data_IF_709911086145
#
_entry.id   IF_709911086145
#
_cell.length_a   1.000
_cell.length_b   1.000
_cell.length_c   1.000
_cell.angle_alpha   90.00
_cell.angle_beta   90.00
_cell.angle_gamma   90.00
#
_symmetry.space_group_name_H-M   'P 1'
#
loop_
_entity.id
_entity.type
_entity.pdbx_description
1 polymer ?
#
# COMPACT_ATOMS: atom_id res chain seq x y z
N UNK A 1 0.49 -20.05 -34.09
CA UNK A 1 0.54 -21.18 -33.54
C UNK A 1 -0.30 -20.88 -32.60
N UNK A 2 -1.37 -21.53 -31.33
CA UNK A 2 -2.38 -20.81 -30.47
C UNK A 2 -1.57 -20.00 -29.77
N UNK A 3 -0.37 -19.69 -29.26
CA UNK A 3 0.56 -19.14 -28.81
C UNK A 3 0.01 -17.54 -29.24
N UNK A 4 0.32 -17.62 -30.35
CA UNK A 4 0.61 -16.29 -31.19
C UNK A 4 -1.50 -15.81 -31.07
N UNK A 5 -2.53 -16.59 -31.48
CA UNK A 5 -3.68 -16.36 -31.25
C UNK A 5 -4.25 -15.99 -30.06
N UNK A 6 -3.82 -16.55 -28.97
CA UNK A 6 -3.72 -16.06 -27.62
C UNK A 6 -3.77 -14.80 -27.42
N UNK A 7 -1.85 -14.41 -27.47
CA UNK A 7 -1.59 -12.93 -27.64
C UNK A 7 -2.50 -11.89 -28.31
N UNK A 8 -2.35 -12.27 -29.67
CA UNK A 8 -3.12 -11.51 -30.51
C UNK A 8 -4.99 -10.68 -29.95
N UNK A 9 -5.84 -12.27 -29.02
CA UNK A 9 -7.09 -11.87 -28.68
C UNK A 9 -6.31 -11.07 -27.54
N UNK A 10 -5.77 -11.15 -26.62
CA UNK A 10 -4.82 -10.49 -25.52
C UNK A 10 -5.03 -9.38 -25.33
N UNK A 11 -4.35 -9.37 -26.73
CA UNK A 11 -3.79 -7.38 -27.04
C UNK A 11 -4.80 -6.84 -27.87
N UNK A 12 -5.41 -7.49 -28.29
CA UNK A 12 -7.36 -6.80 -28.77
C UNK A 12 -8.00 -6.76 -27.72
N UNK A 13 -8.16 -7.57 -26.77
CA UNK A 13 -9.47 -7.18 -25.66
C UNK A 13 -8.84 -6.24 -24.58
N UNK A 14 -7.43 -6.84 -24.49
CA UNK A 14 -6.93 -5.46 -23.28
C UNK A 14 -6.64 -3.87 -23.90
N UNK A 15 -6.32 -3.93 -25.22
CA UNK A 15 -6.38 -2.45 -26.06
C UNK A 15 -7.74 -2.11 -26.37
N UNK A 16 -8.78 -2.46 -26.47
CA UNK A 16 -9.90 -2.11 -26.48
C UNK A 16 -10.74 -1.66 -25.43
N UNK A 17 -10.51 -2.88 -23.81
CA UNK A 17 -11.20 -2.94 -22.71
C UNK A 17 -11.18 -1.72 -21.65
N UNK A 18 -9.75 -0.74 -21.65
CA UNK A 18 -9.80 -0.14 -20.84
C UNK A 18 -9.41 -0.97 -19.30
N UNK A 19 -8.78 -1.62 -19.49
CA UNK A 19 -9.57 -2.63 -18.30
C UNK A 19 -8.60 -2.33 -17.20
N UNK A 20 -9.02 -2.34 -15.85
CA UNK A 20 -8.51 -1.88 -14.51
C UNK A 20 -7.10 -2.57 -14.10
N UNK A 21 -6.01 -2.21 -13.67
CA UNK A 21 -5.16 -2.58 -12.93
C UNK A 21 -5.20 -4.26 -12.51
N UNK A 22 -6.64 -4.37 -11.88
CA UNK A 22 -6.73 -5.59 -11.22
C UNK A 22 -7.34 -6.62 -12.11
N UNK A 23 -7.98 -6.30 -13.26
CA UNK A 23 -8.89 -7.06 -14.36
C UNK A 23 -7.31 -7.65 -14.97
N UNK A 24 -6.47 -6.60 -15.53
CA UNK A 24 -5.03 -7.00 -15.93
C UNK A 24 -4.48 -8.33 -15.15
N UNK A 25 -4.39 -7.98 -13.62
CA UNK A 25 -3.70 -8.45 -13.13
C UNK A 25 -4.60 -9.95 -12.80
N UNK A 26 -5.86 -10.08 -12.63
CA UNK A 26 -6.62 -11.38 -13.03
C UNK A 26 -6.61 -12.07 -14.61
N UNK A 27 -6.39 -11.02 -15.77
CA UNK A 27 -6.23 -12.22 -16.94
C UNK A 27 -4.61 -12.85 -17.00
N UNK A 28 -3.55 -11.52 -16.26
CA UNK A 28 -2.29 -12.23 -16.27
C UNK A 28 -2.24 -13.70 -15.55
N UNK A 29 -2.99 -13.69 -14.36
CA UNK A 29 -2.76 -15.15 -14.04
C UNK A 29 -3.60 -16.35 -14.19
N UNK A 30 -4.37 -16.07 -15.40
CA UNK A 30 -5.47 -16.82 -16.26
C UNK A 30 -4.17 -17.35 -17.02
N UNK A 31 -3.56 -16.68 -17.98
CA UNK A 31 -2.36 -16.81 -19.05
C UNK A 31 -1.40 -17.61 -18.21
N UNK A 32 -1.03 -17.43 -16.77
CA UNK A 32 0.20 -18.09 -16.07
C UNK A 32 -0.40 -19.51 -15.77
N UNK A 33 -1.18 -19.39 -15.09
CA UNK A 33 -2.43 -20.89 -15.34
C UNK A 33 -2.13 -21.63 -16.26
N UNK A 34 -2.50 -21.29 -17.72
CA UNK A 34 -2.70 -22.06 -18.68
C UNK A 34 -0.72 -22.41 -19.16
N UNK A 35 -0.02 -22.29 -18.51
CA UNK A 35 1.38 -22.39 -18.44
C UNK A 35 2.45 -21.59 -19.42
N UNK A 36 1.59 -20.18 -19.76
CA UNK A 36 2.08 -19.17 -20.72
C UNK A 36 3.26 -18.11 -19.52
N UNK A 37 4.19 -18.06 -20.71
CA UNK A 37 5.36 -17.67 -19.95
C UNK A 37 5.35 -16.18 -19.72
N UNK A 38 6.17 -15.81 -19.10
CA UNK A 38 6.60 -14.44 -18.86
C UNK A 38 6.48 -12.81 -19.61
N UNK A 39 7.48 -13.98 -20.85
CA UNK A 39 7.21 -12.65 -21.57
C UNK A 39 6.27 -13.05 -22.91
N UNK A 40 5.45 -13.79 -23.06
CA UNK A 40 4.16 -13.92 -23.67
C UNK A 40 3.31 -13.10 -22.72
N UNK A 41 3.16 -13.13 -21.34
CA UNK A 41 1.91 -12.22 -20.60
C UNK A 41 2.56 -10.95 -20.50
N UNK A 42 3.70 -10.21 -20.94
CA UNK A 42 4.51 -9.08 -21.01
C UNK A 42 3.93 -8.51 -22.43
N UNK A 43 3.84 -9.20 -23.53
CA UNK A 43 3.26 -8.77 -24.74
C UNK A 43 2.30 -8.93 -24.91
N UNK A 44 1.10 -9.80 -24.84
CA UNK A 44 -0.09 -9.91 -24.36
C UNK A 44 -0.94 -8.47 -23.42
N UNK A 45 0.12 -8.27 -22.45
CA UNK A 45 -0.69 -6.90 -21.93
C UNK A 45 -0.46 -5.77 -21.89
N UNK A 46 1.26 -5.70 -23.07
CA UNK A 46 1.52 -4.53 -23.45
C UNK A 46 2.03 -3.81 -22.34
N UNK A 47 2.94 -4.59 -21.27
CA UNK A 47 3.03 -4.44 -20.23
C UNK A 47 4.87 -4.44 -19.83
N UNK A 48 5.44 -4.21 -18.88
CA UNK A 48 6.96 -4.32 -18.55
C UNK A 48 6.87 -5.78 -17.43
N UNK A 49 8.25 -6.38 -17.58
CA UNK A 49 8.38 -7.32 -15.75
C UNK A 49 8.27 -7.16 -14.86
N UNK A 50 8.11 -5.29 -14.33
CA UNK A 50 8.23 -5.45 -13.00
C UNK A 50 6.41 -5.00 -12.81
N UNK A 51 5.48 -4.45 -13.91
CA UNK A 51 4.23 -4.50 -13.66
C UNK A 51 3.39 -6.29 -13.70
N UNK A 52 4.23 -7.15 -14.53
CA UNK A 52 4.13 -8.50 -14.41
C UNK A 52 3.76 -9.32 -13.15
N UNK A 53 5.30 -8.25 -12.64
CA UNK A 53 5.54 -9.35 -11.01
C UNK A 53 4.61 -8.74 -9.90
N UNK A 54 4.48 -7.67 -10.21
CA UNK A 54 3.08 -7.01 -9.17
C UNK A 54 2.24 -7.34 -9.49
N UNK A 55 1.23 -7.77 -10.32
CA UNK A 55 0.17 -8.51 -10.76
C UNK A 55 0.46 -9.97 -10.50
N UNK A 56 1.36 -10.90 -10.46
CA UNK A 56 1.36 -11.81 -9.56
C UNK A 56 1.46 -12.20 -8.45
N UNK A 57 2.19 -10.93 -7.66
CA UNK A 57 2.02 -10.39 -6.30
C UNK A 57 0.55 -10.28 -5.60
N UNK A 58 0.27 -9.43 -6.36
CA UNK A 58 -1.75 -9.10 -5.91
C UNK A 58 -2.23 -10.59 -6.15
N UNK A 59 -2.28 -11.42 -6.84
CA UNK A 59 -3.25 -12.06 -7.72
C UNK A 59 -2.88 -13.46 -6.56
N UNK A 60 -1.65 -13.63 -6.34
CA UNK A 60 -1.02 -14.55 -4.98
C UNK A 60 -1.75 -14.51 -3.95
N UNK A 61 -1.71 -13.08 -3.37
CA UNK A 61 -1.82 -12.98 -2.10
C UNK A 61 -3.01 -12.63 -1.97
N UNK A 62 -4.07 -12.03 -2.52
CA UNK A 62 -5.35 -11.43 -1.95
C UNK A 62 -5.87 -12.82 -3.06
N UNK A 63 -7.06 -13.62 -2.50
CA UNK A 63 -8.27 -14.34 -2.51
C UNK A 63 -8.61 -13.54 -3.52
N UNK A 64 -9.39 -14.51 -4.67
CA UNK A 64 -10.38 -14.03 -6.19
C UNK A 64 -11.50 -13.41 -5.64
N UNK A 65 -12.24 -13.83 -4.30
CA UNK A 65 -13.39 -13.67 -3.72
C UNK A 65 -13.30 -12.01 -2.74
N UNK A 66 -12.59 -11.84 -2.46
CA UNK A 66 -12.23 -10.28 -2.38
C UNK A 66 -11.84 -8.99 -2.94
N UNK A 67 -11.08 -10.19 -4.24
CA UNK A 67 -10.41 -8.92 -5.29
C UNK A 67 -11.74 -8.64 -6.14
N UNK A 68 -13.25 -10.06 -6.31
CA UNK A 68 -14.58 -9.59 -7.12
C UNK A 68 -14.93 -8.44 -6.34
N UNK A 69 -15.54 -8.92 -4.47
CA UNK A 69 -16.28 -7.97 -3.99
C UNK A 69 -15.85 -6.46 -3.83
N UNK A 70 -13.93 -6.08 -3.94
CA UNK A 70 -14.01 -4.59 -4.70
C UNK A 70 -14.16 -4.39 -5.55
N UNK A 71 -14.02 -5.28 -6.86
CA UNK A 71 -14.38 -4.53 -8.27
C UNK A 71 -13.10 -3.83 -9.12
N UNK A 72 -13.63 -3.34 -9.74
CA UNK A 72 -12.24 -3.18 -10.50
C UNK A 72 -11.65 -2.03 -10.61
N UNK A 73 -12.24 -1.19 -9.54
CA UNK A 73 -11.61 0.54 -8.96
C UNK A 73 -10.68 1.12 -10.15
N UNK A 74 -11.02 1.32 -10.74
CA UNK A 74 -9.83 2.24 -11.88
C UNK A 74 -9.88 3.37 -10.95
N UNK A 75 -10.26 3.77 -10.44
CA UNK A 75 -9.49 5.00 -9.86
C UNK A 75 -7.87 4.67 -8.84
N UNK A 76 -7.69 3.48 -8.80
CA UNK A 76 -6.92 2.51 -7.76
C UNK A 76 -5.84 1.97 -8.45
N UNK A 77 -4.42 2.70 -8.82
CA UNK A 77 -3.28 2.63 -9.24
C UNK A 77 -2.83 1.17 -8.96
N UNK A 78 -2.21 0.82 -10.11
CA UNK A 78 -1.36 -0.74 -9.36
C UNK A 78 -0.03 -0.69 -8.18
N UNK A 79 0.11 0.63 -7.55
CA UNK A 79 1.08 0.56 -6.52
C UNK A 79 0.15 0.28 -5.09
N UNK A 80 -0.97 0.95 -5.04
CA UNK A 80 -2.17 0.91 -3.99
C UNK A 80 -2.78 -0.85 -3.79
N UNK A 81 -2.77 -1.27 -4.58
CA UNK A 81 -3.14 -2.83 -5.12
C UNK A 81 -2.35 -3.77 -4.59
N UNK A 82 -0.60 -2.96 -4.90
CA UNK A 82 0.57 -4.11 -4.83
C UNK A 82 0.37 -3.84 -2.78
N UNK A 83 0.43 -2.57 -2.42
CA UNK A 83 0.23 -2.20 -0.96
C UNK A 83 -1.04 -2.98 -0.18
N UNK A 84 -2.38 -2.95 -0.55
CA UNK A 84 -3.06 -4.04 -0.11
C UNK A 84 -2.89 -5.67 -0.19
N UNK A 85 -2.00 -5.93 -1.15
CA UNK A 85 -1.52 -7.22 -1.31
C UNK A 85 -0.25 -7.83 0.26
N UNK A 86 0.32 -6.54 0.06
CA UNK A 86 1.36 -6.67 1.38
C UNK A 86 0.78 -6.79 2.61
N UNK A 87 -0.49 -5.81 3.07
CA UNK A 87 -1.08 -6.07 4.17
C UNK A 87 -1.72 -7.14 4.52
N UNK A 88 -2.42 -7.86 3.12
CA UNK A 88 -2.67 -9.30 3.04
C UNK A 88 -1.86 -10.44 3.85
N UNK A 89 -0.45 -9.88 4.06
CA UNK A 89 0.47 -10.99 3.73
C UNK A 89 0.80 -10.96 5.68
N UNK A 90 0.45 -9.85 6.29
CA UNK A 90 -0.07 -9.90 7.56
C UNK A 90 -0.78 -10.97 8.10
N UNK A 91 -0.70 -11.86 9.42
CA UNK A 91 -1.27 -12.77 10.00
C UNK A 91 -2.62 -12.20 10.72
N UNK A 92 -3.51 -12.73 10.52
CA UNK A 92 -5.15 -12.79 10.31
C UNK A 92 -5.68 -11.71 9.74
N UNK A 93 -5.10 -11.23 8.89
CA UNK A 93 -6.02 -9.67 8.07
C UNK A 93 -6.66 -10.42 6.91
N UNK A 94 -5.74 -11.72 6.41
CA UNK A 94 -6.95 -12.04 5.60
C UNK A 94 -8.53 -12.74 5.66
N UNK A 95 -8.37 -12.98 7.05
CA UNK A 95 -9.82 -13.46 7.43
C UNK A 95 -10.28 -12.45 7.84
N UNK A 96 -10.12 -11.17 8.33
CA UNK A 96 -10.29 -9.94 8.69
C UNK A 96 -11.13 -9.26 7.49
N UNK A 97 -10.55 -9.45 6.40
CA UNK A 97 -10.40 -8.77 4.71
C UNK A 97 -11.90 -9.63 4.50
N UNK A 98 -11.79 -10.89 4.73
CA UNK A 98 -12.57 -11.40 4.42
C UNK A 98 -14.06 -11.41 4.76
N UNK A 99 -13.67 -11.09 6.41
CA UNK A 99 -14.98 -10.95 6.99
C UNK A 99 -15.91 -9.53 6.74
N UNK A 100 -14.90 -8.38 6.69
CA UNK A 100 -15.39 -7.14 6.23
C UNK A 100 -15.92 -6.81 4.68
N UNK A 101 -15.40 -7.84 3.75
CA UNK A 101 -16.14 -7.57 2.40
C UNK A 101 -17.49 -8.32 2.32
N UNK A 102 -17.57 -9.29 3.47
CA UNK A 102 -18.82 -9.99 3.44
C UNK A 102 -20.08 -9.01 3.69
N UNK A 103 -19.55 -7.47 4.64
CA UNK A 103 -20.59 -7.13 4.87
C UNK A 103 -20.89 -6.41 3.84
N UNK A 104 -23.06 -6.54 4.12
CA UNK A 104 -23.64 -5.99 3.05
C UNK A 104 -23.27 -4.45 3.12
N UNK A 105 -23.29 -3.40 3.41
CA UNK A 105 -22.57 -2.07 3.54
C UNK A 105 -21.24 -1.55 2.83
N UNK A 106 -20.45 -3.20 2.92
CA UNK A 106 -19.29 -2.76 2.02
C UNK A 106 -19.85 -3.05 0.35
N UNK A 107 -20.67 -3.59 0.22
CA UNK A 107 -21.63 -4.02 -1.27
C UNK A 107 -22.46 -2.84 -1.87
N UNK A 108 -22.56 -1.82 -1.01
CA UNK A 108 -23.51 -1.20 -1.33
C UNK A 108 -23.03 0.55 -1.53
N UNK A 109 -21.69 0.42 -1.60
CA UNK A 109 -20.45 1.45 -2.01
C UNK A 109 -19.96 1.33 -3.15
N UNK A 110 -19.24 2.39 -4.04
CA UNK A 110 -18.75 2.37 -5.12
C UNK A 110 -17.59 1.38 -5.36
N UNK A 111 -16.59 0.90 -5.98
CA UNK A 111 -15.42 0.15 -6.18
C UNK A 111 -14.36 0.39 -5.75
N UNK A 112 -13.91 2.05 -6.03
CA UNK A 112 -12.79 2.52 -5.80
C UNK A 112 -13.41 2.42 -4.58
N UNK A 113 -14.13 3.49 -3.56
CA UNK A 113 -14.55 3.51 -2.44
C UNK A 113 -14.47 1.82 -1.26
N UNK A 114 -14.62 1.14 -1.71
CA UNK A 114 -14.80 -0.36 -1.69
C UNK A 114 -13.06 -0.63 -1.40
N UNK A 115 -12.11 -0.65 -2.22
CA UNK A 115 -11.14 -0.71 -2.00
C UNK A 115 -10.45 0.32 -0.95
N UNK A 116 -10.56 1.74 -0.41
CA UNK A 116 -10.62 2.39 0.42
C UNK A 116 -10.59 2.17 1.72
N UNK A 117 -11.98 1.55 1.86
CA UNK A 117 -12.76 1.06 3.15
C UNK A 117 -11.72 -0.01 3.67
N UNK A 118 -11.04 -1.31 2.54
CA UNK A 118 -10.69 -2.46 2.65
C UNK A 118 -9.24 -2.20 3.31
N UNK A 119 -8.73 -1.30 2.44
CA UNK A 119 -6.99 -0.79 2.72
C UNK A 119 -7.25 -0.08 3.79
N UNK A 120 -7.96 0.72 4.41
CA UNK A 120 -7.80 1.25 6.05
C UNK A 120 -8.56 0.55 7.10
N UNK A 121 -9.77 -0.46 6.84
CA UNK A 121 -9.65 -1.27 7.55
C UNK A 121 -8.67 -2.44 8.01
N UNK A 122 -8.07 -2.95 6.93
CA UNK A 122 -6.55 -4.07 7.47
C UNK A 122 -5.44 -2.80 8.18
N UNK A 123 -4.89 -3.59 9.54
CA UNK A 123 -3.60 -2.97 10.12
C UNK A 123 -1.89 -3.41 8.98
N UNK A 124 -1.59 -2.41 9.05
CA UNK A 124 0.08 -2.66 8.43
C UNK A 124 0.52 -3.03 9.13
N UNK A 125 1.94 -3.55 8.60
CA UNK A 125 2.92 -4.46 9.03
C UNK A 125 3.21 -3.87 11.03
N UNK A 126 3.14 -2.60 10.93
CA UNK A 126 3.44 -2.10 12.39
C UNK A 126 2.42 -2.62 13.36
N UNK A 127 1.01 -3.00 12.98
CA UNK A 127 0.07 -2.73 13.66
C UNK A 127 -0.41 -4.39 14.37
N UNK A 128 0.45 -5.27 13.94
CA UNK A 128 0.49 -6.67 14.29
C UNK A 128 2.24 -6.04 15.72
N UNK A 129 2.72 -4.96 15.49
CA UNK A 129 3.18 -5.01 16.70
C UNK A 129 2.68 -4.58 17.56
N UNK A 130 1.79 -3.91 17.72
CA UNK A 130 0.96 -4.07 18.83
C UNK A 130 0.20 -4.72 19.35
N UNK A 131 -0.73 -5.82 18.79
CA UNK A 131 -1.00 -6.98 18.91
C UNK A 131 -0.53 -7.90 19.59
N UNK A 132 0.97 -8.27 19.16
CA UNK A 132 2.04 -9.34 19.61
C UNK A 132 2.76 -8.70 20.80
N UNK A 133 2.72 -7.38 21.06
CA UNK A 133 3.34 -6.83 22.11
C UNK A 133 2.29 -6.93 23.33
N UNK A 134 1.19 -7.75 23.26
CA UNK A 134 0.62 -8.64 24.85
C UNK A 134 1.15 -9.47 25.43
N UNK A 135 2.52 -9.79 24.66
CA UNK A 135 3.34 -10.73 25.51
C UNK A 135 4.52 -10.15 24.96
N UNK A 136 5.76 -9.30 25.42
CA UNK A 136 7.03 -9.55 25.60
C UNK A 136 7.56 -8.76 24.47
N UNK A 137 7.79 -7.54 24.67
CA UNK A 137 9.00 -6.99 24.89
C UNK A 137 8.95 -5.74 24.18
N UNK A 138 9.09 -4.47 24.96
CA UNK A 138 9.01 -2.96 24.77
C UNK A 138 9.83 -2.90 23.99
N UNK A 139 9.55 -2.06 22.79
CA UNK A 139 9.75 -1.26 21.57
C UNK A 139 9.88 0.37 21.84
N UNK A 140 10.53 0.93 22.56
CA UNK A 140 10.04 2.52 23.08
C UNK A 140 9.49 3.12 22.06
N UNK A 141 8.32 3.52 22.45
CA UNK A 141 7.82 4.35 21.65
C UNK A 141 8.53 5.88 21.70
N UNK A 142 9.27 6.51 21.52
CA UNK A 142 8.95 7.64 21.47
C UNK A 142 8.19 8.83 21.73
N UNK A 143 7.96 9.62 22.89
CA UNK A 143 6.89 10.46 23.39
C UNK A 143 6.27 11.67 22.10
N UNK A 144 5.18 11.59 21.99
CA UNK A 144 4.29 11.92 21.07
C UNK A 144 4.36 13.04 21.58
N UNK A 145 4.39 14.31 20.92
CA UNK A 145 4.68 15.64 20.86
C UNK A 145 3.43 16.45 20.40
N UNK A 146 3.30 17.29 21.61
CA UNK A 146 1.54 17.93 20.37
C UNK A 146 1.98 19.35 21.27
N UNK A 147 1.65 20.82 20.73
CA UNK A 147 1.54 22.13 21.21
C UNK A 147 0.01 22.09 22.21
N UNK A 148 0.38 23.20 22.95
CA UNK A 148 -0.67 23.16 23.85
C UNK A 148 -2.21 23.30 23.31
N UNK A 149 -2.47 23.72 22.17
CA UNK A 149 -3.68 24.07 21.46
C UNK A 149 -4.05 22.49 20.71
N UNK A 150 -3.17 21.65 20.89
CA UNK A 150 -3.42 20.48 20.40
C UNK A 150 -3.68 20.31 19.07
N UNK A 151 -3.37 21.48 17.60
CA UNK A 151 -3.37 21.58 16.76
C UNK A 151 -3.02 20.46 15.44
N UNK A 152 -1.35 19.85 16.50
CA UNK A 152 -0.57 19.06 15.47
C UNK A 152 -0.31 18.01 16.66
N UNK A 153 -0.38 16.80 16.42
CA UNK A 153 0.70 15.42 17.18
C UNK A 153 1.77 15.16 15.88
N UNK A 154 2.78 14.68 16.87
CA UNK A 154 3.82 14.43 16.55
C UNK A 154 4.30 12.96 16.99
N UNK A 155 4.59 12.29 15.97
CA UNK A 155 5.60 10.76 16.82
C UNK A 155 6.33 10.77 15.76
N UNK A 156 6.92 10.60 16.65
CA UNK A 156 9.01 9.75 15.81
C UNK A 156 8.94 8.57 16.27
N UNK A 157 9.57 7.92 15.18
CA UNK A 157 9.81 6.26 14.90
C UNK A 157 11.38 6.14 14.37
N UNK A 158 11.88 5.62 14.87
CA UNK A 158 13.42 5.71 14.72
C UNK A 158 13.48 3.73 14.81
N UNK A 159 13.92 3.66 13.22
CA UNK A 159 14.17 2.03 12.77
C UNK A 159 15.70 1.43 12.96
N UNK A 160 16.94 2.58 13.67
CA UNK A 160 17.91 2.80 13.18
C UNK A 160 18.52 3.22 11.61
N UNK A 161 17.69 2.62 10.47
CA UNK A 161 18.28 2.66 9.02
C UNK A 161 17.55 3.90 8.73
N UNK A 162 16.01 4.40 9.32
CA UNK A 162 15.40 5.63 8.89
C UNK A 162 14.43 6.00 10.25
N UNK A 163 14.04 7.43 10.26
CA UNK A 163 13.93 7.89 11.39
C UNK A 163 12.55 8.72 10.67
N UNK A 164 11.26 8.57 11.00
CA UNK A 164 9.90 9.07 10.41
C UNK A 164 9.30 9.55 11.59
N UNK A 165 8.78 10.74 11.24
CA UNK A 165 7.79 11.58 11.64
C UNK A 165 6.49 11.55 10.92
N UNK A 166 5.76 10.95 12.26
CA UNK A 166 4.28 10.79 11.75
C UNK A 166 3.10 12.26 12.61
N UNK A 167 2.66 12.86 11.50
CA UNK A 167 1.87 14.25 11.56
C UNK A 167 0.49 13.97 11.87
N UNK A 168 -0.17 14.34 12.52
CA UNK A 168 -1.85 14.04 12.69
C UNK A 168 -2.31 15.60 13.51
N UNK A 169 -3.78 15.39 13.22
CA UNK A 169 -5.11 16.15 13.80
C UNK A 169 -4.67 17.45 12.47
N UNK A 170 -5.66 18.40 12.65
CA UNK A 170 -6.23 19.26 11.77
C UNK A 170 -5.52 20.13 10.61
N UNK A 171 -3.95 20.55 11.24
CA UNK A 171 -2.62 21.30 10.53
C UNK A 171 -1.60 20.35 10.20
N UNK A 172 -1.68 19.04 10.54
CA UNK A 172 -0.88 18.34 10.68
C UNK A 172 -0.22 18.15 9.28
N UNK A 173 -0.67 18.54 7.69
CA UNK A 173 -0.53 18.28 6.99
C UNK A 173 0.28 19.69 6.24
N UNK A 174 -0.21 20.70 6.67
CA UNK A 174 0.46 22.23 6.94
C UNK A 174 1.59 22.57 7.61
N UNK A 175 1.46 21.83 8.91
CA UNK A 175 2.93 22.06 9.49
C UNK A 175 3.89 21.29 8.98
N UNK A 176 3.80 19.95 8.39
CA UNK A 176 4.22 18.89 7.67
C UNK A 176 5.12 19.57 6.35
N UNK A 177 4.47 20.22 5.53
CA UNK A 177 4.65 20.79 4.57
C UNK A 177 5.28 22.26 4.68
N UNK A 178 5.03 22.72 5.76
CA UNK A 178 6.05 23.87 6.34
C UNK A 178 7.85 22.81 6.71
N UNK A 179 7.41 22.21 7.44
CA UNK A 179 8.94 21.96 8.07
C UNK A 179 9.73 21.08 6.39
N UNK A 180 9.18 20.61 5.51
CA UNK A 180 9.51 20.21 4.21
C UNK A 180 10.26 21.35 3.78
N UNK A 181 9.79 22.79 3.62
CA UNK A 181 10.23 23.97 2.88
C UNK A 181 11.62 24.47 3.92
N UNK A 182 11.37 23.78 4.97
CA UNK A 182 12.71 24.69 5.99
C UNK A 182 13.42 23.68 6.44
N UNK A 183 13.60 22.41 5.42
CA UNK A 183 14.67 21.46 6.33
C UNK A 183 16.19 21.98 6.52
N UNK A 184 16.65 23.30 5.56
CA UNK A 184 18.19 23.70 5.49
C UNK A 184 18.53 24.71 6.11
N UNK A 185 16.89 25.29 7.25
CA UNK A 185 17.19 25.89 8.25
C UNK A 185 17.21 24.86 9.24
N UNK A 186 16.25 23.94 9.48
CA UNK A 186 16.38 22.79 10.57
C UNK A 186 17.78 22.27 10.79
N UNK A 187 18.26 21.95 9.94
CA UNK A 187 19.80 21.49 9.78
C UNK A 187 20.33 22.43 10.15
N UNK A 188 20.77 23.25 9.51
CA UNK A 188 21.46 24.15 9.75
C UNK A 188 21.78 24.81 11.37
N UNK A 189 21.05 24.80 12.02
CA UNK A 189 20.42 25.40 13.95
C UNK A 189 20.56 23.64 14.69
N UNK A 190 20.33 22.55 14.08
CA UNK A 190 20.93 21.13 14.57
C UNK A 190 22.54 21.52 14.52
N UNK A 191 22.84 21.50 13.24
CA UNK A 191 24.57 21.31 13.47
C UNK A 191 25.53 22.49 14.45
N UNK A 192 24.84 23.92 14.34
CA UNK A 192 25.36 24.37 15.28
C UNK A 192 25.04 24.23 16.89
N UNK A 193 23.89 23.32 16.92
CA UNK A 193 23.74 23.15 18.46
C UNK A 193 24.17 22.07 18.82
N UNK A 194 25.05 20.98 18.12
CA UNK A 194 26.29 20.17 18.06
C UNK A 194 27.50 20.79 18.58
N UNK A 195 27.81 21.70 17.57
CA UNK A 195 29.35 22.47 17.98
C UNK A 195 29.27 22.76 19.24
N UNK A 196 28.22 23.66 19.95
CA UNK A 196 27.88 24.59 21.26
C UNK A 196 28.07 23.52 22.40
N UNK A 197 27.96 22.17 21.81
CA UNK A 197 27.78 20.80 23.43
C UNK A 197 29.25 19.99 23.19
N UNK A 198 30.43 20.69 22.49
CA UNK A 198 31.73 19.76 22.10
C UNK A 198 32.58 20.55 22.98
N UNK A 199 32.58 22.02 23.44
CA UNK A 199 33.28 22.59 24.15
C UNK A 199 32.96 22.81 25.40
N UNK A 200 33.33 22.26 26.53
CA UNK A 200 33.51 21.85 27.90
C UNK A 200 34.34 20.38 27.82
#
# INVERSE_FOLDING_TARGET
SDRDHVVAQGQENTARADLSFIERALFAAKLAARGFDTQTIMSALSVNKTVVSKMASVTKQIPVEIIQAIGAARGTGRDRWYDLSVKCRVRGNLEKATRFVGKQKFLEVESDTRFSLLFNHLPGDEAIADHQAATGSKSAVAPAWAPSDKSVRVTAKDTGKAFTLSLKERDGVRFGTWISENLELLYSEFRRSETSNTGE
#
